data_IF_162192210159
#
_entry.id   IF_162192210159
#
_cell.length_a   1.000
_cell.length_b   1.000
_cell.length_c   1.000
_cell.angle_alpha   90.00
_cell.angle_beta   90.00
_cell.angle_gamma   90.00
#
_symmetry.space_group_name_H-M   'P 1'
#
loop_
_entity.id
_entity.type
_entity.pdbx_description
1 polymer ?
#
# COMPACT_ATOMS: atom_id res chain seq x y z
N UNK A 1 -21.31 9.95 -20.83
CA UNK A 1 -20.94 8.89 -21.46
C UNK A 1 -19.07 9.46 -21.40
N UNK A 2 -19.23 10.75 -21.82
CA UNK A 2 -17.59 11.41 -22.78
C UNK A 2 -16.66 11.42 -20.78
N UNK A 3 -17.08 11.82 -20.17
CA UNK A 3 -17.15 11.86 -18.34
C UNK A 3 -16.70 10.37 -18.19
N UNK A 4 -17.15 9.46 -18.12
CA UNK A 4 -17.22 8.07 -17.76
C UNK A 4 -16.24 7.50 -18.19
N UNK A 5 -16.34 7.63 -19.74
CA UNK A 5 -14.90 7.10 -20.74
C UNK A 5 -13.28 8.17 -19.82
N UNK A 6 -13.49 9.20 -19.54
CA UNK A 6 -12.57 9.65 -19.06
C UNK A 6 -12.07 9.58 -17.80
N UNK A 7 -12.86 8.95 -17.03
CA UNK A 7 -12.14 8.44 -15.91
C UNK A 7 -11.80 7.44 -16.01
N UNK A 8 -12.15 6.22 -17.14
CA UNK A 8 -11.61 5.11 -16.59
C UNK A 8 -10.08 5.20 -17.68
N UNK A 9 -10.15 6.02 -19.04
CA UNK A 9 -9.16 5.81 -19.35
C UNK A 9 -8.05 7.04 -18.11
N UNK A 10 -8.24 7.48 -18.31
CA UNK A 10 -7.47 8.04 -17.00
C UNK A 10 -6.99 7.70 -15.43
N UNK A 11 -7.21 6.57 -15.20
CA UNK A 11 -6.98 5.53 -14.34
C UNK A 11 -6.66 4.09 -15.06
N UNK A 12 -6.70 3.70 -16.03
CA UNK A 12 -5.69 3.08 -16.98
C UNK A 12 -4.53 3.63 -16.96
N UNK A 13 -4.56 4.99 -17.48
CA UNK A 13 -3.16 6.02 -18.17
C UNK A 13 -1.60 5.75 -16.93
N UNK A 14 -2.89 6.52 -15.65
CA UNK A 14 -2.29 6.35 -14.54
C UNK A 14 -1.62 4.79 -14.08
N UNK A 15 -2.60 3.78 -14.30
CA UNK A 15 -2.09 2.45 -13.68
C UNK A 15 -1.02 2.09 -14.86
N UNK A 16 -1.00 2.22 -15.93
CA UNK A 16 -0.09 2.06 -17.21
C UNK A 16 1.67 2.79 -16.57
N UNK A 17 1.26 4.03 -15.88
CA UNK A 17 2.70 4.72 -15.51
C UNK A 17 3.46 4.04 -14.57
N UNK A 18 2.50 3.19 -13.48
CA UNK A 18 2.74 2.30 -12.53
C UNK A 18 3.06 1.07 -12.50
N UNK A 19 2.18 0.61 -13.81
CA UNK A 19 3.12 -0.88 -13.78
C UNK A 19 4.26 -1.49 -14.90
N UNK A 20 5.02 -0.33 -15.08
CA UNK A 20 6.14 -0.78 -15.75
C UNK A 20 7.33 -0.73 -14.21
N UNK A 21 7.54 -2.18 -13.82
CA UNK A 21 8.44 -2.57 -12.62
C UNK A 21 9.87 -2.63 -13.16
N UNK A 22 10.53 -1.68 -12.03
CA UNK A 22 11.96 -2.06 -11.83
C UNK A 22 12.19 -3.00 -11.64
N UNK A 23 11.75 -3.87 -11.00
CA UNK A 23 11.58 -5.16 -10.11
C UNK A 23 10.32 -5.94 -10.31
N UNK A 24 9.82 -7.09 -11.25
CA UNK A 24 8.38 -7.39 -10.98
C UNK A 24 7.66 -8.52 -9.88
N UNK A 25 9.27 -8.77 -8.74
CA UNK A 25 9.46 -9.73 -7.92
C UNK A 25 9.31 -9.25 -6.64
N UNK A 26 9.83 -7.78 -6.39
CA UNK A 26 10.02 -7.36 -5.25
C UNK A 26 8.76 -6.32 -4.71
N UNK A 27 8.96 -6.67 -2.93
CA UNK A 27 7.63 -6.47 -2.49
C UNK A 27 7.63 -5.10 -2.47
N UNK A 28 8.43 -4.19 -2.41
CA UNK A 28 8.08 -3.10 -2.50
C UNK A 28 7.13 -1.97 -3.48
N UNK A 29 7.48 -2.83 -4.98
CA UNK A 29 6.89 -2.60 -5.86
C UNK A 29 5.51 -2.67 -5.86
N UNK A 30 5.66 -4.62 -5.64
CA UNK A 30 3.79 -4.34 -5.51
C UNK A 30 3.19 -4.43 -4.45
N UNK A 31 3.71 -3.31 -3.47
CA UNK A 31 3.21 -2.90 -2.50
C UNK A 31 2.80 -1.64 -3.08
N UNK A 32 3.69 -1.00 -3.52
CA UNK A 32 3.10 0.29 -4.12
C UNK A 32 2.24 0.87 -4.67
N UNK A 33 2.41 -0.65 -5.97
CA UNK A 33 1.12 -0.73 -7.09
C UNK A 33 -0.18 -0.79 -6.65
N UNK A 34 -0.43 -2.14 -5.80
CA UNK A 34 -1.36 -2.38 -4.78
C UNK A 34 -2.11 -0.92 -4.02
N UNK A 35 -1.33 -0.47 -3.30
CA UNK A 35 -1.83 1.01 -2.62
C UNK A 35 -2.32 1.83 -3.59
N UNK A 36 -1.56 2.34 -5.06
CA UNK A 36 -1.71 2.83 -5.67
C UNK A 36 -3.15 2.97 -6.40
N UNK A 37 -3.44 0.91 -7.06
CA UNK A 37 -4.78 0.59 -6.89
C UNK A 37 -6.14 1.27 -6.59
N UNK A 38 -5.36 0.96 -4.87
CA UNK A 38 -6.41 0.92 -3.90
C UNK A 38 -6.95 2.73 -3.47
N UNK A 39 -5.71 3.62 -3.87
CA UNK A 39 -6.51 5.32 -3.51
C UNK A 39 -7.23 5.66 -4.99
N UNK A 40 -6.40 5.06 -6.55
CA UNK A 40 -7.23 5.22 -7.51
C UNK A 40 -8.71 4.88 -7.97
N UNK A 41 -8.57 3.48 -7.39
CA UNK A 41 -10.08 2.99 -7.66
C UNK A 41 -11.07 3.37 -7.65
N UNK A 42 -11.31 4.54 -6.86
CA UNK A 42 -12.55 5.33 -6.99
C UNK A 42 -12.61 5.97 -8.58
N UNK A 43 -11.43 6.31 -8.98
CA UNK A 43 -11.66 6.50 -10.55
C UNK A 43 -12.48 5.63 -11.32
N UNK A 44 -12.09 4.46 -11.24
CA UNK A 44 -12.71 3.38 -11.93
C UNK A 44 -14.12 3.15 -11.18
N UNK A 45 -14.56 3.09 -10.30
CA UNK A 45 -15.71 2.90 -9.97
C UNK A 45 -16.79 3.57 -10.09
N UNK A 46 -16.11 5.03 -10.02
CA UNK A 46 -17.18 6.37 -10.78
C UNK A 46 -17.45 6.37 -12.30
N UNK A 47 -16.40 6.38 -13.16
CA UNK A 47 -16.27 5.77 -14.49
C UNK A 47 -16.96 4.92 -14.73
N UNK A 48 -17.06 3.76 -14.11
CA UNK A 48 -18.31 1.82 -14.38
C UNK A 48 -19.49 2.74 -14.00
N UNK A 49 -19.63 3.33 -13.08
CA UNK A 49 -21.31 3.63 -12.60
C UNK A 49 -21.99 4.64 -13.84
N UNK A 50 -20.77 5.55 -13.87
CA UNK A 50 -21.30 6.65 -15.28
C UNK A 50 -21.61 6.10 -16.44
N UNK A 51 -20.63 5.24 -16.62
CA UNK A 51 -20.66 4.24 -17.97
C UNK A 51 -22.13 3.07 -18.24
N UNK A 52 -22.21 2.76 -16.93
CA UNK A 52 -23.24 1.27 -16.23
C UNK A 52 -24.52 2.43 -17.17
N UNK A 53 -25.04 3.21 -16.30
CA UNK A 53 -26.33 4.41 -16.46
C UNK A 53 -26.20 4.74 -17.63
N UNK A 54 -24.98 5.72 -18.68
CA UNK A 54 -25.54 6.13 -19.84
C UNK A 54 -25.41 4.92 -20.99
N UNK A 55 -25.31 3.81 -20.61
CA UNK A 55 -25.15 2.59 -21.83
C UNK A 55 -26.76 1.71 -21.43
N UNK A 56 -27.53 2.12 -20.10
CA UNK A 56 -28.66 1.34 -20.21
C UNK A 56 -29.47 1.20 -21.28
N UNK A 57 -29.80 2.21 -21.87
CA UNK A 57 -30.37 1.80 -23.48
C UNK A 57 -29.91 0.72 -24.56
N UNK A 58 -28.74 0.88 -24.18
CA UNK A 58 -27.50 -0.23 -24.82
C UNK A 58 -27.53 -1.61 -24.49
N UNK A 59 -28.52 -2.33 -24.42
CA UNK A 59 -28.48 -4.19 -23.92
C UNK A 59 -26.93 -4.84 -24.13
N UNK A 60 -26.22 -4.47 -25.50
CA UNK A 60 -25.81 -5.35 -25.96
C UNK A 60 -24.00 -4.74 -25.14
N UNK A 61 -23.90 -3.32 -24.37
CA UNK A 61 -22.58 -2.66 -23.86
C UNK A 61 -23.32 -2.91 -22.27
N UNK A 62 -24.18 -3.10 -22.02
CA UNK A 62 -24.54 -3.10 -20.39
C UNK A 62 -23.90 -4.49 -20.00
N UNK A 63 -24.44 -5.90 -20.32
CA UNK A 63 -23.77 -7.08 -19.61
C UNK A 63 -22.58 -6.77 -19.73
N UNK A 64 -21.37 -6.81 -21.00
CA UNK A 64 -20.36 -7.30 -20.78
C UNK A 64 -19.47 -5.85 -19.53
N UNK A 65 -19.80 -5.10 -19.55
CA UNK A 65 -19.72 -4.05 -18.60
C UNK A 65 -19.75 -4.32 -17.15
N UNK A 66 -21.33 -4.48 -16.92
CA UNK A 66 -21.55 -5.22 -15.56
C UNK A 66 -20.94 -6.33 -15.30
N UNK A 67 -20.51 -7.09 -16.14
CA UNK A 67 -19.58 -8.75 -15.69
C UNK A 67 -18.16 -7.71 -15.33
N UNK A 68 -17.69 -7.11 -16.17
CA UNK A 68 -15.96 -6.29 -15.84
C UNK A 68 -16.31 -5.91 -14.58
N UNK A 69 -17.51 -4.99 -14.01
CA UNK A 69 -17.52 -4.53 -12.60
C UNK A 69 -17.71 -5.23 -11.25
N UNK A 70 -18.51 -6.97 -12.09
CA UNK A 70 -18.68 -7.77 -11.13
C UNK A 70 -17.13 -8.73 -10.74
N UNK A 71 -16.23 -8.94 -12.09
CA UNK A 71 -14.88 -9.28 -11.60
C UNK A 71 -14.73 -8.51 -10.70
N UNK A 72 -13.82 -7.42 -11.40
CA UNK A 72 -13.15 -6.41 -10.59
C UNK A 72 -13.37 -6.15 -9.35
N UNK A 73 -14.74 -6.41 -8.71
CA UNK A 73 -15.18 -5.81 -7.46
C UNK A 73 -15.13 -7.27 -6.90
N UNK A 74 -14.90 -8.40 -7.16
CA UNK A 74 -14.30 -9.09 -6.41
C UNK A 74 -12.84 -9.69 -6.14
N UNK A 75 -12.40 -9.06 -7.34
CA UNK A 75 -11.01 -9.31 -7.46
C UNK A 75 -10.24 -8.31 -6.55
N UNK A 76 -10.73 -6.53 -6.21
CA UNK A 76 -10.15 -5.96 -5.13
C UNK A 76 -10.31 -6.10 -3.95
N UNK A 77 -11.22 -6.80 -3.63
CA UNK A 77 -11.31 -7.06 -2.14
C UNK A 77 -10.54 -8.46 -2.33
N UNK A 78 -9.98 -9.45 -2.70
CA UNK A 78 -9.48 -10.74 -2.67
C UNK A 78 -7.70 -9.58 -2.26
N UNK A 79 -7.05 -8.73 -2.98
CA UNK A 79 -6.27 -8.59 -3.17
C UNK A 79 -5.66 -7.80 -2.17
N UNK A 80 -6.75 -7.35 -0.96
CA UNK A 80 -6.50 -6.87 0.01
C UNK A 80 -5.98 -7.66 1.42
N UNK A 81 -6.32 -9.00 1.07
CA UNK A 81 -5.52 -10.07 1.62
C UNK A 81 -4.00 -10.29 1.65
N UNK A 82 -3.70 -10.18 0.25
CA UNK A 82 -2.18 -9.93 -0.32
C UNK A 82 -1.64 -8.78 0.13
N UNK A 83 -2.54 -7.41 0.04
CA UNK A 83 -1.43 -6.14 0.78
C UNK A 83 -1.21 -5.95 2.32
N UNK A 84 -2.09 -6.84 2.87
CA UNK A 84 -2.05 -6.59 4.14
C UNK A 84 -0.67 -7.57 4.70
N UNK A 85 -0.45 -8.70 3.80
CA UNK A 85 0.60 -9.64 4.13
C UNK A 85 1.80 -9.08 3.85
N UNK A 86 1.70 -8.62 2.95
CA UNK A 86 2.78 -7.55 2.09
C UNK A 86 3.14 -6.63 3.27
N UNK A 87 2.69 -5.69 3.82
CA UNK A 87 2.60 -4.86 4.60
C UNK A 87 3.66 -5.21 5.92
N UNK A 88 2.50 -6.47 5.96
CA UNK A 88 3.07 -7.05 7.94
C UNK A 88 4.52 -7.55 6.98
N UNK A 89 4.74 -8.49 5.75
CA UNK A 89 5.98 -8.59 6.01
C UNK A 89 7.64 -7.58 5.72
N UNK A 90 6.96 -6.33 4.85
CA UNK A 90 7.98 -5.69 4.69
C UNK A 90 8.26 -5.14 6.59
N UNK A 91 7.22 -4.83 7.34
CA UNK A 91 7.15 -3.90 8.52
C UNK A 91 8.32 -4.92 9.31
N UNK A 92 8.18 -6.50 9.42
CA UNK A 92 9.32 -7.19 9.97
C UNK A 92 10.72 -7.34 9.49
N UNK A 93 10.53 -7.02 7.88
CA UNK A 93 12.00 -6.79 7.56
C UNK A 93 12.62 -5.59 8.13
N UNK A 94 11.61 -4.27 7.88
CA UNK A 94 12.50 -2.89 8.14
C UNK A 94 12.88 -3.29 9.79
N UNK A 95 11.83 -3.83 11.06
CA UNK A 95 12.22 -4.12 12.36
C UNK A 95 13.54 -4.72 12.45
N UNK A 96 13.74 -5.84 11.63
CA UNK A 96 15.03 -6.74 11.65
C UNK A 96 15.68 -5.52 11.42
N UNK A 97 15.78 -5.03 10.35
CA UNK A 97 17.04 -4.00 9.74
C UNK A 97 17.43 -3.18 10.88
N UNK A 98 16.82 -2.72 11.67
CA UNK A 98 17.03 -1.31 12.71
C UNK A 98 17.46 -2.85 13.87
N UNK A 99 16.54 -3.39 14.36
CA UNK A 99 16.84 -4.15 15.52
C UNK A 99 19.25 -4.62 14.88
N UNK A 100 19.11 -4.93 13.95
CA UNK A 100 20.32 -5.44 13.40
C UNK A 100 21.46 -4.14 13.99
N UNK A 101 21.11 -2.82 12.93
CA UNK A 101 21.92 -1.74 13.45
C UNK A 101 21.77 -1.14 14.46
N UNK A 102 20.82 -1.31 15.17
CA UNK A 102 21.03 -1.12 16.76
C UNK A 102 22.27 -1.94 17.19
N UNK A 103 22.02 -3.44 17.05
CA UNK A 103 22.92 -4.41 17.66
C UNK A 103 24.28 -3.92 17.03
N UNK A 104 24.52 -3.36 15.83
CA UNK A 104 26.22 -3.18 15.09
C UNK A 104 26.40 -2.12 15.69
N UNK A 105 25.63 -0.53 16.09
CA UNK A 105 25.97 0.51 16.98
C UNK A 105 26.15 0.17 18.43
N UNK A 106 25.19 -0.75 18.72
CA UNK A 106 25.96 -1.00 20.63
C UNK A 106 27.03 -1.99 20.19
N UNK A 107 27.31 -2.74 20.02
CA UNK A 107 28.56 -3.24 19.88
C UNK A 107 29.89 -2.86 19.04
N UNK A 108 29.55 -1.37 18.40
CA UNK A 108 30.89 -0.41 17.71
C UNK A 108 30.64 -0.22 19.12
N UNK A 109 30.20 0.53 20.01
CA UNK A 109 30.01 1.40 20.84
C UNK A 109 30.54 0.75 21.87
N UNK A 110 30.24 -0.38 22.38
CA UNK A 110 31.35 -1.26 23.71
C UNK A 110 32.63 -1.48 23.00
N UNK A 111 32.99 -2.02 22.04
CA UNK A 111 34.15 -1.93 21.20
C UNK A 111 35.25 -0.48 21.97
N UNK A 112 34.45 0.61 21.21
CA UNK A 112 34.84 1.95 21.45
C UNK A 112 35.52 1.99 23.15
N UNK A 113 34.30 1.28 24.38
CA UNK A 113 34.34 1.58 25.35
C UNK A 113 35.79 0.59 26.09
N UNK A 114 35.84 -0.48 24.94
CA UNK A 114 36.62 -1.32 25.87
C UNK A 114 38.07 -1.01 25.08
N UNK A 115 38.84 -0.05 23.89
CA UNK A 115 39.79 0.13 23.13
C UNK A 115 40.30 1.36 24.20
N UNK A 116 41.85 0.96 24.69
CA UNK A 116 42.79 1.23 25.25
C UNK A 116 43.40 2.61 24.72
N UNK A 117 43.41 3.01 23.17
CA UNK A 117 43.93 4.25 22.67
C UNK A 117 42.60 5.18 22.47
N UNK A 118 41.76 5.19 23.64
CA UNK A 118 40.80 6.15 23.14
C UNK A 118 41.39 7.74 23.63
N UNK A 119 40.94 8.55 22.47
CA UNK A 119 40.82 9.93 22.84
C UNK A 119 40.34 10.47 23.80
N UNK A 120 41.04 11.28 24.79
CA UNK A 120 40.59 11.71 26.01
C UNK A 120 39.09 12.89 26.01
N UNK A 121 38.73 13.01 24.52
CA UNK A 121 37.48 13.59 24.76
C UNK A 121 35.99 12.59 24.71
N UNK A 122 36.44 11.31 24.70
CA UNK A 122 35.60 10.35 24.99
C UNK A 122 35.10 9.83 26.09
N UNK A 123 34.27 10.74 27.24
CA UNK A 123 33.96 10.15 28.40
C UNK A 123 32.75 9.28 28.39
N UNK A 124 32.70 8.11 29.37
CA UNK A 124 31.58 6.92 29.63
C UNK A 124 30.15 7.40 29.62
N UNK A 125 30.00 9.25 30.19
CA UNK A 125 28.75 9.43 30.18
C UNK A 125 28.12 9.84 28.81
N UNK A 126 29.20 10.29 27.98
CA UNK A 126 28.85 10.38 26.62
C UNK A 126 28.81 9.49 25.74
N UNK A 127 28.87 8.26 26.00
CA UNK A 127 28.70 7.03 25.42
C UNK A 127 27.73 6.70 25.79
N UNK A 128 27.29 6.96 27.46
CA UNK A 128 26.22 5.99 28.11
C UNK A 128 24.91 7.19 27.19
N UNK A 129 24.80 8.23 26.98
CA UNK A 129 24.07 8.96 26.52
C UNK A 129 23.89 8.77 25.03
N UNK A 130 24.65 8.28 24.12
CA UNK A 130 24.38 8.31 22.77
C UNK A 130 23.91 6.66 22.74
N UNK A 131 23.67 6.13 23.54
CA UNK A 131 23.28 4.73 23.51
C UNK A 131 21.72 4.62 23.94
N UNK A 132 21.53 5.86 25.27
CA UNK A 132 20.39 6.19 25.66
C UNK A 132 19.09 7.01 23.98
N UNK A 133 20.33 7.55 23.69
CA UNK A 133 19.62 8.54 22.46
C UNK A 133 19.03 7.36 21.16
N UNK A 134 19.97 6.13 21.00
CA UNK A 134 20.21 5.27 19.72
C UNK A 134 18.85 4.59 20.44
N UNK A 135 18.75 4.40 21.22
CA UNK A 135 17.40 3.39 22.34
C UNK A 135 16.11 4.51 22.19
N UNK A 136 16.33 5.43 22.10
CA UNK A 136 14.84 6.42 21.98
C UNK A 136 14.41 7.05 20.64
N UNK A 137 15.58 7.21 19.41
CA UNK A 137 15.55 6.79 18.06
C UNK A 137 15.20 5.65 17.48
N UNK A 138 15.32 4.25 18.16
CA UNK A 138 14.96 3.55 17.59
C UNK A 138 13.20 3.29 18.06
N UNK A 139 13.53 3.23 19.16
CA UNK A 139 11.75 2.93 19.79
C UNK A 139 10.89 3.77 19.10
N UNK A 140 11.47 5.36 18.64
CA UNK A 140 10.43 6.22 17.83
C UNK A 140 9.97 5.56 16.34
N UNK A 141 11.35 5.54 15.25
CA UNK A 141 11.36 4.85 13.96
C UNK A 141 10.54 3.31 14.12
N UNK A 142 10.82 2.83 15.05
CA UNK A 142 9.45 0.88 15.48
C UNK A 142 8.27 1.71 15.28
N UNK A 143 7.95 2.88 16.11
CA UNK A 143 6.91 3.49 16.65
C UNK A 143 6.22 4.44 15.26
N UNK A 144 6.65 5.16 14.55
CA UNK A 144 6.44 5.48 13.43
C UNK A 144 5.92 4.83 12.47
N UNK A 145 6.96 3.77 12.47
CA UNK A 145 6.58 2.58 11.18
C UNK A 145 5.27 1.80 11.08
N UNK A 146 5.29 1.60 12.38
CA UNK A 146 4.19 0.38 13.02
C UNK A 146 2.67 1.96 12.54
N UNK A 147 2.58 3.21 13.12
CA UNK A 147 1.57 3.85 12.88
C UNK A 147 1.32 4.15 11.40
N UNK A 148 2.39 4.85 10.82
CA UNK A 148 2.54 4.54 9.39
C UNK A 148 1.78 3.57 8.17
N UNK A 149 2.34 2.46 8.72
CA UNK A 149 2.17 1.37 8.28
C UNK A 149 0.57 0.38 8.54
N UNK A 150 0.04 1.18 9.46
CA UNK A 150 -1.34 0.74 9.80
C UNK A 150 -2.41 1.61 9.37
N UNK A 151 -1.92 3.01 9.10
CA UNK A 151 -2.91 3.97 8.44
C UNK A 151 -2.69 3.91 6.73
N UNK A 152 -1.31 3.57 6.60
CA UNK A 152 -1.65 3.09 5.13
C UNK A 152 -2.40 1.52 4.84
N UNK A 153 -2.23 0.48 5.24
CA UNK A 153 -2.91 -0.82 5.63
C UNK A 153 -4.78 -0.25 5.25
N UNK A 154 -5.08 0.52 6.48
CA UNK A 154 -6.62 0.37 7.20
C UNK A 154 -6.84 1.80 5.99
N UNK A 155 -6.30 2.67 5.30
CA UNK A 155 -6.85 3.60 4.33
C UNK A 155 -6.73 2.94 2.73
N UNK A 156 -5.93 1.92 2.56
CA UNK A 156 -5.89 1.24 1.20
C UNK A 156 -6.64 0.38 0.87
N UNK A 157 -7.10 -0.55 2.04
CA UNK A 157 -7.89 -1.56 2.22
C UNK A 157 -9.22 -0.96 2.40
N UNK A 158 -9.51 -0.20 3.37
CA UNK A 158 -10.92 0.64 3.41
C UNK A 158 -11.26 0.93 2.13
N UNK A 159 -10.58 1.63 0.84
CA UNK A 159 -10.64 2.00 -0.50
C UNK A 159 -11.09 0.57 -1.38
N UNK A 160 -10.59 -0.42 -1.22
CA UNK A 160 -10.26 -1.31 -1.84
C UNK A 160 -11.62 -2.29 -1.64
N UNK A 161 -11.91 -2.44 -0.49
CA UNK A 161 -13.07 -3.03 0.17
C UNK A 161 -14.68 -2.47 -0.25
N UNK A 162 -14.77 -0.96 0.05
CA UNK A 162 -15.57 -0.22 -0.50
C UNK A 162 -15.77 -0.30 -1.81
N UNK A 163 -14.93 0.41 -2.63
CA UNK A 163 -14.76 0.32 -4.00
C UNK A 163 -15.44 -0.98 -4.47
N UNK A 164 -14.68 -2.20 -4.16
CA UNK A 164 -15.02 -3.24 -4.60
C UNK A 164 -16.91 -4.09 -4.57
N UNK A 165 -16.87 -3.53 -3.08
CA UNK A 165 -18.66 -3.91 -3.31
C UNK A 165 -19.45 -2.76 -3.59
N UNK A 166 -18.82 -1.44 -4.17
CA UNK A 166 -19.45 -1.10 -4.99
C UNK A 166 -19.67 -1.41 -6.38
N UNK A 167 -18.43 -1.76 -6.98
CA UNK A 167 -18.17 -2.32 -8.39
C UNK A 167 -19.60 -4.20 -8.62
N UNK A 168 -19.52 -4.09 -6.93
CA UNK A 168 -20.23 -5.88 -7.04
C UNK A 168 -21.84 -5.06 -7.44
N UNK A 169 -22.53 -4.43 -6.35
CA UNK A 169 -23.44 -3.34 -6.39
C UNK A 169 -23.99 -3.46 -7.89
N UNK A 170 -22.81 -2.68 -8.50
CA UNK A 170 -23.35 -1.79 -9.99
C UNK A 170 -23.56 -3.10 -11.13
N UNK A 171 -22.38 -3.93 -10.52
CA UNK A 171 -22.77 -5.18 -11.94
C UNK A 171 -24.33 -6.15 -11.37
N UNK A 172 -24.12 -6.50 -10.18
CA UNK A 172 -25.33 -6.93 -10.16
C UNK A 172 -26.31 -6.19 -10.23
N UNK A 173 -27.01 -4.83 -10.54
CA UNK A 173 -27.95 -4.45 -11.08
C UNK A 173 -27.93 -4.05 -12.45
N UNK A 174 -27.00 -3.74 -13.52
CA UNK A 174 -26.68 -3.75 -14.45
C UNK A 174 -27.15 -5.19 -15.29
N UNK A 175 -26.38 -6.56 -14.29
CA UNK A 175 -27.30 -7.53 -14.96
C UNK A 175 -28.63 -7.93 -14.67
N UNK A 176 -29.42 -7.74 -13.49
CA UNK A 176 -30.54 -7.52 -12.98
C UNK A 176 -31.39 -6.83 -14.22
N UNK A 177 -31.22 -5.62 -14.95
CA UNK A 177 -32.11 -4.68 -15.65
C UNK A 177 -31.83 -5.40 -17.26
N UNK A 178 -31.06 -6.37 -17.38
CA UNK A 178 -30.75 -6.77 -18.80
C UNK A 178 -31.02 -8.29 -19.09
N UNK A 179 -31.50 -8.61 -17.72
CA UNK A 179 -32.43 -9.96 -17.88
C UNK A 179 -34.00 -9.54 -17.74
#
# INVERSE_FOLDING_TARGET
MILGLACIVCFVANMATFAIPPSPMALEWRLGFLQQVGNRSILLFLGAAMLLYCTLDFHSLVKPLALACLIGGILLPLSCVLLVRDHLVLQNQTLTTIDNQSQALQTQIQAAENDPNRPTEVTPELLQQAVTQVESQTESLIQNARDNTTKSIVSSAGSLIVVGLGLISLGRFGIKRTV
#
